data_IF_436750133715
#
_entry.id   IF_436750133715
#
_cell.length_a   1.000
_cell.length_b   1.000
_cell.length_c   1.000
_cell.angle_alpha   90.00
_cell.angle_beta   90.00
_cell.angle_gamma   90.00
#
_symmetry.space_group_name_H-M   'P 1'
#
loop_
_entity.id
_entity.type
_entity.pdbx_description
1 polymer ?
#
# COMPACT_ATOMS: atom_id res chain seq x y z
N UNK A 1 -17.85 3.20 17.66
CA UNK A 1 -18.21 3.76 16.83
C UNK A 1 -17.25 3.97 16.48
N UNK A 2 -17.24 3.85 14.64
CA UNK A 2 -16.07 3.71 13.96
C UNK A 2 -15.90 5.49 13.36
N UNK A 3 -14.65 5.41 13.73
CA UNK A 3 -13.94 6.58 13.42
C UNK A 3 -13.30 6.51 11.72
N UNK A 4 -14.01 7.33 10.69
CA UNK A 4 -13.67 7.35 9.86
C UNK A 4 -12.35 7.61 8.85
N UNK A 5 -11.66 6.51 8.59
CA UNK A 5 -10.08 6.89 8.47
C UNK A 5 -10.16 7.71 7.07
N UNK A 6 -8.85 8.70 7.22
CA UNK A 6 -8.34 9.77 6.47
C UNK A 6 -6.94 9.19 5.49
N UNK A 7 -7.66 9.72 4.48
CA UNK A 7 -6.03 9.62 3.73
C UNK A 7 -5.27 11.03 3.89
N UNK A 8 -4.48 11.04 2.84
CA UNK A 8 -2.74 11.86 3.35
C UNK A 8 -3.27 13.51 3.55
N UNK A 9 -4.70 13.53 2.37
CA UNK A 9 -5.36 14.79 2.51
C UNK A 9 -5.87 15.60 3.63
N UNK A 10 -6.44 14.44 4.67
CA UNK A 10 -7.41 14.40 5.99
C UNK A 10 -8.52 14.34 5.13
N UNK A 11 -8.82 13.95 4.12
CA UNK A 11 -10.19 13.84 3.46
C UNK A 11 -10.13 11.80 3.81
N UNK A 12 -11.62 11.69 3.89
CA UNK A 12 -11.96 10.19 3.69
C UNK A 12 -11.41 9.23 2.63
N UNK A 13 -10.49 8.55 2.90
CA UNK A 13 -9.85 7.57 2.32
C UNK A 13 -10.56 6.69 1.49
N UNK A 14 -10.21 6.74 -0.15
CA UNK A 14 -10.40 6.30 -1.01
C UNK A 14 -10.28 5.18 -1.64
N UNK A 15 -11.12 4.42 -1.64
CA UNK A 15 -10.90 2.88 -2.52
C UNK A 15 -9.20 2.48 -3.51
N UNK A 16 -8.68 2.12 -3.03
CA UNK A 16 -7.45 1.57 -3.57
C UNK A 16 -7.27 0.20 -4.83
N UNK A 17 -8.16 -0.52 -4.23
CA UNK A 17 -8.05 -1.67 -5.48
C UNK A 17 -9.34 -3.01 -5.17
N UNK A 18 -10.40 -3.28 -5.75
CA UNK A 18 -11.10 -4.44 -5.72
C UNK A 18 -11.04 -5.29 -6.12
N UNK A 19 -10.31 -5.49 -7.08
CA UNK A 19 -9.72 -6.50 -8.62
C UNK A 19 -8.08 -6.32 -8.91
N UNK A 20 -7.40 -6.82 -7.99
CA UNK A 20 -7.16 -7.71 -6.88
C UNK A 20 -8.11 -7.27 -5.95
N UNK A 21 -8.76 -7.67 -4.47
CA UNK A 21 -9.11 -6.88 -3.54
C UNK A 21 -8.58 -6.85 -2.61
N UNK A 22 -8.22 -5.12 -2.51
CA UNK A 22 -6.89 -5.21 -1.09
C UNK A 22 -7.31 -4.56 0.30
N UNK A 23 -6.26 -4.54 0.79
CA UNK A 23 -6.56 -4.13 2.11
C UNK A 23 -6.41 -5.29 3.50
N UNK A 24 -5.79 -4.93 4.59
CA UNK A 24 -5.95 -5.82 6.23
C UNK A 24 -7.64 -6.29 6.01
N UNK A 25 -8.27 -5.61 5.66
CA UNK A 25 -9.63 -5.94 6.08
C UNK A 25 -10.14 -6.70 4.73
N UNK A 26 -9.53 -6.92 3.08
CA UNK A 26 -9.87 -7.10 2.01
C UNK A 26 -11.08 -6.54 1.98
N UNK A 27 -11.23 -5.04 2.01
CA UNK A 27 -12.81 -4.54 1.44
C UNK A 27 -11.83 -3.31 0.50
N UNK A 28 -10.90 -3.30 -0.31
CA UNK A 28 -10.65 -2.89 -0.88
C UNK A 28 -9.88 -1.35 -0.64
N UNK A 29 -9.93 -0.98 0.64
CA UNK A 29 -9.58 0.35 1.33
C UNK A 29 -8.19 -0.29 2.00
N UNK A 30 -7.17 0.97 2.23
CA UNK A 30 -6.31 0.87 3.31
C UNK A 30 -6.31 1.57 4.74
N UNK A 31 -7.43 0.41 4.80
CA UNK A 31 -7.62 0.82 6.53
C UNK A 31 -6.80 -0.24 7.40
N UNK A 32 -6.83 0.47 8.73
CA UNK A 32 -5.95 -0.43 9.38
C UNK A 32 -6.99 -0.44 10.42
N UNK A 33 -6.26 -1.07 12.00
CA UNK A 33 -6.86 -0.66 13.25
C UNK A 33 -5.30 -1.75 13.93
N UNK A 34 -5.27 -1.74 14.88
CA UNK A 34 -4.46 -2.44 16.07
C UNK A 34 -3.85 -3.83 15.98
N UNK A 35 -4.87 -4.55 14.88
CA UNK A 35 -4.31 -5.93 14.46
C UNK A 35 -3.52 -5.43 13.29
N UNK A 36 -3.66 -5.02 12.96
CA UNK A 36 -3.33 -4.80 11.03
C UNK A 36 -1.22 -3.91 11.81
N UNK A 37 -0.58 -5.24 12.46
CA UNK A 37 0.74 -5.36 12.89
C UNK A 37 1.71 -4.56 11.43
N UNK A 38 1.43 -5.04 10.27
CA UNK A 38 2.07 -4.32 9.62
C UNK A 38 1.68 -3.06 8.73
N UNK A 39 0.64 -2.87 9.07
CA UNK A 39 0.09 -1.24 8.61
C UNK A 39 0.13 -1.45 6.97
N UNK A 40 -0.83 -2.38 6.28
CA UNK A 40 -0.94 -2.23 4.89
C UNK A 40 -1.50 -1.04 4.65
N UNK A 41 -1.25 -0.02 4.29
CA UNK A 41 -2.01 1.32 4.68
C UNK A 41 -1.33 2.31 3.23
N UNK A 42 -0.32 1.86 2.62
CA UNK A 42 0.10 2.73 1.38
C UNK A 42 -0.76 2.39 0.27
N UNK A 43 -1.36 2.70 -0.54
CA UNK A 43 -1.74 2.60 -1.87
C UNK A 43 -0.55 2.69 -2.72
N UNK A 44 -0.27 1.89 -2.90
CA UNK A 44 1.03 1.70 -4.31
C UNK A 44 0.52 1.11 -5.61
N UNK A 45 1.01 1.22 -6.70
CA UNK A 45 1.19 1.08 -8.24
C UNK A 45 2.10 0.17 -8.46
N UNK A 46 1.74 -1.41 -8.54
CA UNK A 46 2.56 -2.54 -8.82
C UNK A 46 3.83 -2.31 -9.77
N UNK A 47 4.91 -2.55 -9.16
CA UNK A 47 5.87 -2.60 -10.66
C UNK A 47 6.88 -3.57 -10.91
N UNK A 48 7.26 -4.01 -11.82
CA UNK A 48 7.91 -5.45 -11.55
C UNK A 48 9.35 -5.53 -10.78
N UNK A 49 9.78 -4.02 -10.69
CA UNK A 49 10.93 -4.31 -10.06
C UNK A 49 10.93 -3.91 -8.20
N UNK A 50 9.60 -3.29 -7.78
CA UNK A 50 9.09 -3.95 -6.70
C UNK A 50 8.73 -5.17 -6.24
N UNK A 51 8.02 -5.54 -7.10
CA UNK A 51 7.65 -6.90 -6.89
C UNK A 51 9.06 -7.53 -6.28
N UNK A 52 9.96 -7.79 -7.43
CA UNK A 52 10.93 -8.53 -7.32
C UNK A 52 11.66 -8.30 -5.99
N UNK A 53 11.55 -7.12 -6.08
CA UNK A 53 12.91 -6.70 -4.44
C UNK A 53 11.65 -7.19 -3.44
N UNK A 54 11.11 -6.88 -3.54
CA UNK A 54 10.06 -7.50 -2.33
C UNK A 54 10.32 -8.79 -2.28
N UNK A 55 10.10 -9.47 -3.49
CA UNK A 55 9.93 -11.25 -2.65
C UNK A 55 11.59 -11.37 -2.63
N UNK A 56 12.45 -10.98 -2.97
CA UNK A 56 13.62 -11.33 -2.57
C UNK A 56 14.46 -10.72 -0.94
N UNK A 57 13.45 -10.05 -0.41
CA UNK A 57 13.47 -9.64 1.07
C UNK A 57 12.30 -10.04 1.59
N UNK A 58 12.03 -11.22 1.24
CA UNK A 58 11.26 -12.48 2.00
C UNK A 58 9.81 -12.04 1.95
N UNK A 59 9.14 -10.87 1.32
CA UNK A 59 7.97 -10.48 1.14
C UNK A 59 7.39 -10.62 -0.24
N UNK A 60 6.95 -11.91 -0.48
CA UNK A 60 6.31 -12.25 -2.15
C UNK A 60 4.46 -12.38 -2.02
N UNK A 61 4.61 -10.62 -2.96
CA UNK A 61 3.50 -10.76 -3.47
C UNK A 61 3.31 -11.13 -4.85
N UNK A 62 3.84 -12.05 -6.08
CA UNK A 62 3.68 -12.30 -7.11
C UNK A 62 2.79 -13.26 -7.18
N UNK A 63 3.24 -14.47 -5.76
CA UNK A 63 3.00 -15.89 -5.96
C UNK A 63 1.39 -15.77 -5.84
N UNK A 64 0.65 -16.44 -6.58
CA UNK A 64 -0.77 -16.74 -6.22
C UNK A 64 -0.79 -17.82 -4.88
N UNK A 65 -1.54 -17.36 -3.99
CA UNK A 65 -1.99 -18.20 -2.59
C UNK A 65 -3.33 -18.20 -2.76
N UNK A 66 -4.34 -19.72 -3.30
CA UNK A 66 -5.18 -19.60 -3.12
C UNK A 66 -5.89 -19.43 -2.32
N UNK A 67 -5.54 -20.62 -1.17
CA UNK A 67 -5.50 -20.85 0.39
C UNK A 67 -6.26 -19.52 0.84
N UNK A 68 -5.75 -18.20 0.46
CA UNK A 68 -6.23 -16.96 1.28
C UNK A 68 -6.96 -16.32 -0.09
N UNK A 69 -7.20 -16.79 -1.36
CA UNK A 69 -8.04 -15.75 -2.32
C UNK A 69 -7.27 -14.92 -2.99
N UNK A 70 -6.29 -15.22 -2.71
CA UNK A 70 -4.99 -14.08 -3.27
C UNK A 70 -4.46 -14.52 -4.64
N UNK A 71 -4.76 -13.77 -5.31
CA UNK A 71 -4.58 -14.23 -7.05
C UNK A 71 -2.95 -13.91 -7.27
N UNK A 72 -1.99 -13.63 -6.81
CA UNK A 72 -0.53 -12.39 -6.94
C UNK A 72 -0.59 -11.69 -7.96
N UNK A 73 0.44 -10.55 -7.27
CA UNK A 73 0.18 -8.95 -8.16
C UNK A 73 0.98 -9.20 -9.48
N UNK A 74 0.85 -8.37 -10.28
CA UNK A 74 1.45 -7.65 -11.16
C UNK A 74 1.44 -6.68 -11.48
N UNK A 75 2.72 -6.12 -12.23
CA UNK A 75 2.93 -4.83 -12.55
C UNK A 75 1.27 -4.12 -13.53
N UNK A 76 0.54 -2.82 -12.64
CA UNK A 76 -0.38 -2.25 -13.08
C UNK A 76 -1.10 -2.22 -12.17
N UNK A 77 -1.21 -3.71 -11.25
CA UNK A 77 -2.04 -3.47 -10.05
C UNK A 77 -1.80 -2.71 -8.86
N UNK A 78 -3.04 -2.32 -7.75
CA UNK A 78 -2.70 -1.48 -6.76
C UNK A 78 -2.96 -2.23 -5.93
N UNK A 79 -2.33 -1.84 -4.78
CA UNK A 79 -2.23 -2.61 -3.51
C UNK A 79 -1.88 -2.08 -2.16
N UNK A 80 -2.49 -2.15 -1.46
CA UNK A 80 -1.97 -1.54 0.23
C UNK A 80 -0.56 -2.24 0.33
N UNK A 81 -0.04 -2.11 0.46
CA UNK A 81 1.77 -2.47 0.87
C UNK A 81 1.65 -1.37 1.91
N UNK A 82 2.18 -2.47 2.95
CA UNK A 82 2.60 -2.35 4.57
C UNK A 82 3.86 -1.54 4.30
N UNK A 83 3.81 -0.27 5.49
CA UNK A 83 4.20 0.94 5.30
C UNK A 83 5.76 0.83 5.39
N UNK A 84 6.57 -0.23 6.13
CA UNK A 84 7.91 -0.35 6.26
C UNK A 84 8.33 -1.03 5.40
N UNK A 85 7.68 -2.11 4.68
CA UNK A 85 7.99 -2.78 2.95
C UNK A 85 8.15 -1.60 2.50
N UNK A 86 7.05 -0.72 1.92
CA UNK A 86 7.32 0.72 1.33
C UNK A 86 8.55 1.15 1.66
N UNK A 87 8.87 1.68 2.65
CA UNK A 87 10.24 2.16 3.19
C UNK A 87 11.22 1.82 3.00
N UNK A 88 11.66 0.16 3.24
CA UNK A 88 12.60 -0.21 2.63
C UNK A 88 12.82 -0.15 1.35
N UNK A 89 11.71 -0.34 0.85
CA UNK A 89 11.93 -0.31 -0.88
C UNK A 89 12.84 1.09 -1.12
N UNK A 90 11.99 2.00 -0.50
CA UNK A 90 12.31 3.36 -1.00
C UNK A 90 14.03 3.68 -0.95
N UNK A 91 14.54 3.13 0.80
CA UNK A 91 15.98 3.01 0.50
C UNK A 91 16.65 2.46 -0.28
N UNK A 92 16.36 1.32 -1.05
CA UNK A 92 16.94 0.75 -2.02
C UNK A 92 16.33 1.15 -3.27
N UNK A 93 15.79 2.04 -3.60
CA UNK A 93 15.86 2.38 -4.83
C UNK A 93 14.53 1.84 -5.82
N UNK A 94 13.82 1.14 -4.74
CA UNK A 94 12.36 0.71 -5.86
C UNK A 94 11.23 0.44 -5.50
N UNK A 95 10.78 1.35 -4.90
CA UNK A 95 9.49 2.40 -4.06
C UNK A 95 8.83 2.80 -5.14
N UNK A 96 7.41 1.68 -5.29
CA UNK A 96 6.68 2.47 -6.18
C UNK A 96 5.87 3.55 -6.05
N UNK A 97 4.96 3.99 -7.40
CA UNK A 97 4.54 5.59 -7.21
C UNK A 97 3.27 5.01 -6.22
N UNK A 98 2.66 6.06 -5.43
CA UNK A 98 1.43 5.55 -4.69
C UNK A 98 0.11 6.86 -5.05
N UNK A 99 -0.98 6.50 -4.73
CA UNK A 99 -1.63 7.53 -4.64
C UNK A 99 -2.22 7.97 -3.31
N UNK A 100 -2.04 9.58 -3.21
CA UNK A 100 -2.07 9.99 -1.73
C UNK A 100 -3.41 9.35 -1.25
N UNK A 101 -4.58 10.14 -1.83
CA UNK A 101 -6.23 10.15 -2.20
C UNK A 101 -6.81 8.54 -1.58
N UNK A 102 -5.50 7.36 -1.86
CA UNK A 102 -6.05 6.07 -0.63
C UNK A 102 -5.00 5.57 -0.13
N UNK A 103 -4.04 6.46 0.23
CA UNK A 103 -3.37 5.98 1.50
C UNK A 103 -3.55 6.43 2.69
N UNK A 104 -3.93 5.48 3.77
CA UNK A 104 -4.20 6.30 5.33
C UNK A 104 -2.97 6.97 5.86
N UNK A 105 -3.30 8.01 6.44
CA UNK A 105 -3.00 9.05 7.00
C UNK A 105 -1.70 8.89 8.33
N UNK A 106 -1.89 7.67 8.40
CA UNK A 106 -1.14 6.84 9.35
C UNK A 106 0.49 6.58 8.74
N UNK A 107 0.15 6.56 7.84
CA UNK A 107 1.52 6.44 6.61
C UNK A 107 2.19 7.70 7.35
N UNK A 108 2.14 8.52 7.44
CA UNK A 108 2.94 9.85 8.16
C UNK A 108 3.83 9.76 9.34
N UNK A 109 3.60 8.66 10.11
CA UNK A 109 4.03 8.54 11.25
C UNK A 109 5.38 7.34 11.48
N UNK A 110 5.38 7.07 9.62
CA UNK A 110 6.75 5.36 9.64
C UNK A 110 7.45 6.42 8.83
N UNK A 111 6.73 7.25 7.30
CA UNK A 111 7.18 7.79 6.16
C UNK A 111 6.89 9.34 6.23
N UNK A 112 8.10 10.07 6.24
CA UNK A 112 7.95 11.68 6.03
C UNK A 112 7.26 12.14 4.85
N UNK A 113 6.34 13.00 5.37
CA UNK A 113 5.62 13.30 4.51
C UNK A 113 5.72 13.86 2.95
N UNK A 114 7.31 14.54 3.29
CA UNK A 114 7.92 15.10 1.88
C UNK A 114 8.25 13.62 0.81
N UNK A 115 8.40 12.70 1.14
CA UNK A 115 8.91 11.75 0.87
C UNK A 115 7.20 11.02 -0.06
N UNK A 116 6.62 11.12 0.57
CA UNK A 116 5.17 10.39 0.17
C UNK A 116 5.11 11.29 -0.88
N UNK A 117 5.13 12.59 -1.19
CA UNK A 117 4.40 13.78 -2.06
C UNK A 117 5.14 13.17 -3.34
N UNK A 118 6.96 12.93 -3.28
CA UNK A 118 7.46 12.74 -4.45
C UNK A 118 7.28 11.67 -4.86
N UNK A 119 6.30 10.53 -4.29
CA UNK A 119 6.04 9.37 -4.91
C UNK A 119 4.71 9.60 -5.83
N UNK A 120 3.94 10.25 -5.27
CA UNK A 120 2.39 10.62 -5.45
C UNK A 120 2.39 10.71 -7.24
N UNK A 121 1.01 9.90 -7.44
CA UNK A 121 0.63 9.84 -8.93
C UNK A 121 -0.35 11.06 -9.05
N UNK A 122 -1.43 11.16 -7.63
CA UNK A 122 -2.54 12.14 -8.16
C UNK A 122 -2.08 13.28 -7.08
N UNK A 123 -1.37 14.02 -7.08
CA UNK A 123 -0.81 15.62 -6.57
C UNK A 123 -0.37 16.15 -7.90
N UNK A 124 -0.90 17.29 -7.72
CA UNK A 124 -1.22 18.20 -8.90
C UNK A 124 -0.07 19.56 -8.58
#
# INVERSE_FOLDING_TARGET
MDMQQVNIFDEPIEECCSNPITGFFRDGFCHTDQLDRGLHIVCSLMTDEFLSFSKSRGNDLSTPRPEFNFPGLKAGDSWCVCAERWKEAYEHGFAPKIYLKKTNKKTTSIIDIEILKEFAIDMN
#
